data_IF_608117481089
#
_entry.id   IF_608117481089
#
_cell.length_a   1.000
_cell.length_b   1.000
_cell.length_c   1.000
_cell.angle_alpha   90.00
_cell.angle_beta   90.00
_cell.angle_gamma   90.00
#
_symmetry.space_group_name_H-M   'P 1'
#
loop_
_entity.id
_entity.type
_entity.pdbx_description
1 polymer ?
#
# COMPACT_ATOMS: atom_id res chain seq x y z
N UNK A 1 -3.11 0.54 3.10
CA UNK A 1 -2.53 -0.61 2.06
C UNK A 1 -2.18 -0.21 0.95
N UNK A 2 -1.15 -1.45 0.46
CA UNK A 2 -1.22 -1.68 -1.08
C UNK A 2 -2.05 -2.18 -1.80
N UNK A 3 -2.64 -2.08 -2.81
CA UNK A 3 -3.51 -2.63 -4.01
C UNK A 3 -3.36 -4.15 -3.78
N UNK A 4 -1.88 -4.73 -3.60
CA UNK A 4 -1.06 -6.28 -3.81
C UNK A 4 -1.56 -6.42 -2.55
N UNK A 5 -1.82 -5.56 -1.14
CA UNK A 5 -2.31 -5.98 0.25
C UNK A 5 -3.53 -6.23 0.51
N UNK A 6 -4.51 -5.49 -0.49
CA UNK A 6 -5.74 -5.74 -0.54
C UNK A 6 -6.23 -7.20 -1.10
N UNK A 7 -5.46 -7.51 -2.54
CA UNK A 7 -5.33 -8.25 -2.66
C UNK A 7 -5.34 -10.05 -1.97
N UNK A 8 -4.12 -10.24 -1.18
CA UNK A 8 -3.67 -10.82 -0.42
C UNK A 8 -4.57 -10.84 0.69
N UNK A 9 -5.13 -10.06 1.26
CA UNK A 9 -5.90 -9.81 2.24
C UNK A 9 -7.50 -10.59 2.14
N UNK A 10 -8.26 -10.14 0.90
CA UNK A 10 -9.35 -10.87 0.54
C UNK A 10 -9.06 -12.41 -0.31
N UNK A 11 -7.71 -13.01 -0.45
CA UNK A 11 -7.43 -14.53 -0.44
C UNK A 11 -7.75 -14.97 0.37
N UNK A 12 -6.83 -14.22 1.41
CA UNK A 12 -6.63 -14.90 2.69
C UNK A 12 -8.04 -15.14 3.46
N UNK A 13 -8.90 -14.18 3.64
CA UNK A 13 -10.36 -14.04 4.19
C UNK A 13 -11.39 -14.87 3.36
N UNK A 14 -10.93 -14.81 1.53
CA UNK A 14 -12.24 -16.09 1.23
C UNK A 14 -11.43 -17.68 1.76
N UNK A 15 -10.43 -17.73 1.80
CA UNK A 15 -10.07 -19.15 2.33
C UNK A 15 -10.58 -19.36 3.73
N UNK A 16 -10.66 -18.33 4.81
CA UNK A 16 -11.12 -18.66 5.70
C UNK A 16 -12.71 -18.98 6.00
N UNK A 17 -13.53 -18.00 5.03
CA UNK A 17 -14.69 -18.48 4.91
C UNK A 17 -15.13 -20.10 4.29
N UNK A 18 -14.75 -20.12 3.08
CA UNK A 18 -14.38 -21.79 2.87
C UNK A 18 -14.36 -23.10 4.04
N UNK A 19 -13.53 -22.61 4.74
CA UNK A 19 -13.02 -23.60 5.92
C UNK A 19 -14.14 -23.52 6.79
N UNK A 20 -14.88 -22.11 7.31
CA UNK A 20 -15.74 -21.94 7.93
C UNK A 20 -17.02 -22.36 7.30
N UNK A 21 -16.91 -22.50 6.31
CA UNK A 21 -18.16 -23.10 5.47
C UNK A 21 -18.37 -24.79 5.40
N UNK A 22 -17.73 -25.36 5.02
CA UNK A 22 -17.00 -26.57 5.45
C UNK A 22 -17.09 -27.07 6.71
N UNK A 23 -16.81 -26.72 7.87
CA UNK A 23 -16.65 -27.04 9.28
C UNK A 23 -17.49 -26.88 9.64
N UNK A 24 -18.84 -26.06 9.65
CA UNK A 24 -20.52 -25.24 9.76
C UNK A 24 -21.34 -26.04 9.09
N UNK A 25 -20.85 -27.00 8.03
CA UNK A 25 -21.42 -28.02 7.16
C UNK A 25 -21.27 -29.72 7.72
N UNK A 26 -20.14 -29.51 8.18
CA UNK A 26 -19.40 -30.71 9.21
C UNK A 26 -20.45 -30.86 10.29
N UNK A 27 -20.46 -29.78 11.03
CA UNK A 27 -21.03 -29.49 12.68
C UNK A 27 -22.35 -30.10 12.06
N UNK A 28 -23.22 -29.55 11.53
CA UNK A 28 -24.46 -29.67 11.09
C UNK A 28 -24.93 -31.12 10.85
N UNK A 29 -24.28 -31.74 9.98
CA UNK A 29 -24.54 -33.08 9.30
C UNK A 29 -23.88 -34.13 10.26
N UNK A 30 -22.70 -34.12 11.14
CA UNK A 30 -22.53 -35.06 11.92
C UNK A 30 -23.28 -35.01 13.53
N UNK A 31 -23.56 -33.71 13.55
CA UNK A 31 -24.25 -33.76 15.19
C UNK A 31 -25.76 -33.75 15.16
N UNK A 32 -25.92 -34.35 15.82
CA UNK A 32 -27.58 -34.51 16.14
C UNK A 32 -27.93 -32.86 16.90
N UNK A 33 -29.21 -32.93 16.60
CA UNK A 33 -29.84 -31.35 16.69
C UNK A 33 -30.26 -31.71 18.20
N UNK A 34 -28.79 -30.83 18.81
CA UNK A 34 -29.01 -30.32 20.72
C UNK A 34 -28.10 -29.12 20.59
N UNK A 35 -28.22 -28.51 22.02
CA UNK A 35 -28.11 -27.08 22.47
C UNK A 35 -26.25 -27.50 21.64
N UNK A 36 -25.80 -28.61 22.17
CA UNK A 36 -24.05 -28.47 22.16
C UNK A 36 -23.94 -28.23 20.52
N UNK A 37 -24.65 -28.16 19.82
CA UNK A 37 -24.33 -28.41 18.37
C UNK A 37 -24.54 -26.55 18.06
N UNK A 38 -25.29 -26.31 18.64
CA UNK A 38 -25.91 -24.14 18.48
C UNK A 38 -24.34 -24.19 19.05
N UNK A 39 -23.64 -24.17 20.12
CA UNK A 39 -22.59 -23.81 20.62
C UNK A 39 -21.54 -24.40 20.11
N UNK A 40 -21.05 -25.14 19.55
CA UNK A 40 -20.10 -25.48 18.03
C UNK A 40 -20.07 -24.65 17.09
N UNK A 41 -21.05 -24.60 16.58
CA UNK A 41 -21.52 -24.10 15.47
C UNK A 41 -21.31 -22.27 15.80
N UNK A 42 -21.59 -21.59 16.52
CA UNK A 42 -21.29 -20.55 16.89
C UNK A 42 -19.78 -20.22 17.29
N UNK A 43 -18.90 -21.15 17.51
CA UNK A 43 -17.67 -21.25 18.36
C UNK A 43 -16.98 -20.98 16.83
N UNK A 44 -17.17 -21.86 15.57
CA UNK A 44 -16.83 -22.15 14.63
C UNK A 44 -16.34 -20.76 13.94
N UNK A 45 -17.89 -20.21 13.88
CA UNK A 45 -18.36 -18.48 13.42
C UNK A 45 -17.42 -17.82 13.88
N UNK A 46 -17.39 -17.88 15.21
CA UNK A 46 -16.39 -16.69 16.63
C UNK A 46 -14.89 -16.73 15.87
N UNK A 47 -14.50 -17.81 16.08
CA UNK A 47 -13.06 -18.17 15.44
C UNK A 47 -12.88 -17.82 14.16
N UNK A 48 -13.48 -17.91 13.26
CA UNK A 48 -13.01 -17.51 11.89
C UNK A 48 -12.93 -15.60 11.68
N UNK A 49 -14.30 -15.44 12.93
CA UNK A 49 -14.16 -13.90 12.82
C UNK A 49 -13.07 -13.23 13.05
N UNK A 50 -12.49 -13.54 14.63
CA UNK A 50 -11.60 -13.52 15.15
C UNK A 50 -9.76 -13.35 14.37
N UNK A 51 -9.95 -14.32 13.26
CA UNK A 51 -9.17 -14.70 12.60
C UNK A 51 -9.31 -13.41 11.51
N UNK A 52 -9.69 -13.58 10.45
CA UNK A 52 -10.32 -12.11 9.97
C UNK A 52 -9.59 -10.84 10.17
N UNK A 53 -10.40 -10.59 11.41
CA UNK A 53 -10.26 -9.14 12.44
C UNK A 53 -8.31 -9.15 12.43
N UNK A 54 -7.89 -10.56 13.20
CA UNK A 54 -6.57 -10.63 13.24
C UNK A 54 -5.54 -10.42 12.14
N UNK A 55 -6.11 -10.80 10.76
CA UNK A 55 -5.49 -10.53 9.82
C UNK A 55 -5.05 -9.15 9.11
N UNK A 56 -6.13 -8.67 8.89
CA UNK A 56 -6.80 -7.18 8.86
C UNK A 56 -5.89 -6.37 9.87
N UNK A 57 -5.95 -6.42 11.28
CA UNK A 57 -4.88 -5.64 12.21
C UNK A 57 -3.68 -5.44 11.69
N UNK A 58 -3.19 -7.56 11.75
CA UNK A 58 -1.59 -7.40 11.58
C UNK A 58 -1.10 -6.74 10.16
N UNK A 59 -1.94 -6.83 9.13
CA UNK A 59 -1.40 -6.36 7.65
C UNK A 59 -1.46 -4.94 7.70
N UNK A 60 -2.41 -3.79 8.41
CA UNK A 60 -2.40 -2.89 8.81
C UNK A 60 -1.14 -2.15 9.67
N UNK A 61 -1.20 -2.49 10.76
CA UNK A 61 -0.29 -2.65 11.57
C UNK A 61 1.37 -2.44 10.29
N UNK A 62 1.49 -3.28 9.28
CA UNK A 62 2.60 -3.74 8.76
C UNK A 62 2.53 -2.56 7.95
N UNK A 63 1.45 -2.48 7.66
CA UNK A 63 1.62 -1.00 6.37
C UNK A 63 1.91 0.85 6.91
N UNK A 64 1.49 0.22 8.50
CA UNK A 64 1.40 1.96 9.34
C UNK A 64 3.09 2.23 9.83
N UNK A 65 3.10 1.06 10.86
CA UNK A 65 4.19 0.78 11.67
C UNK A 65 5.80 0.76 10.68
N UNK A 66 5.66 -0.14 10.52
CA UNK A 66 7.01 -0.51 8.97
C UNK A 66 7.66 0.30 8.17
N UNK A 67 8.96 0.27 8.07
CA UNK A 67 9.20 1.46 7.28
C UNK A 67 9.37 0.85 5.76
N UNK A 68 9.49 -0.06 5.75
CA UNK A 68 8.98 -1.18 4.27
C UNK A 68 7.10 -1.07 3.95
N UNK A 69 6.51 -1.56 4.84
CA UNK A 69 5.41 -1.01 4.57
C UNK A 69 5.07 0.41 4.29
N UNK A 70 5.23 1.38 4.62
CA UNK A 70 5.11 3.00 4.37
C UNK A 70 5.63 2.94 3.18
N UNK A 71 7.06 2.56 2.65
CA UNK A 71 7.35 2.76 0.88
C UNK A 71 6.39 2.11 0.69
N UNK A 72 6.16 0.72 0.50
CA UNK A 72 5.30 0.07 -0.28
C UNK A 72 3.83 0.79 -0.82
N UNK A 73 3.46 1.67 0.28
CA UNK A 73 2.01 2.59 -0.27
C UNK A 73 2.50 3.83 -0.62
N UNK A 74 3.56 4.61 -0.86
CA UNK A 74 4.21 5.59 -0.93
C UNK A 74 4.56 5.48 -2.81
N UNK A 75 5.78 3.85 -3.08
CA UNK A 75 5.66 3.93 -4.45
C UNK A 75 4.20 3.72 -5.09
N UNK A 76 3.62 2.94 -4.67
CA UNK A 76 2.17 2.69 -5.11
C UNK A 76 1.37 4.12 -5.31
N UNK A 77 1.40 4.70 -4.58
CA UNK A 77 0.40 6.64 -4.75
C UNK A 77 1.77 7.18 -5.81
N UNK A 78 2.94 6.93 -5.99
CA UNK A 78 3.61 8.02 -7.03
C UNK A 78 3.43 7.35 -8.13
N UNK A 79 3.13 5.61 -8.43
CA UNK A 79 2.53 5.22 -9.64
C UNK A 79 1.23 5.16 -9.83
N UNK A 80 -0.16 5.30 -9.22
CA UNK A 80 -1.12 6.10 -9.35
C UNK A 80 -1.34 7.21 -9.97
N UNK A 81 -1.16 8.58 -9.28
CA UNK A 81 -0.66 9.81 -9.51
C UNK A 81 0.24 10.41 -10.36
N UNK A 82 0.53 9.65 -11.02
CA UNK A 82 2.42 10.05 -12.14
C UNK A 82 2.97 11.13 -11.45
N UNK A 83 3.40 10.24 -10.08
CA UNK A 83 4.06 11.82 -9.17
C UNK A 83 3.92 11.65 -7.90
N UNK A 84 5.02 12.09 -7.32
CA UNK A 84 4.46 12.41 -5.63
C UNK A 84 4.33 14.21 -5.41
N UNK A 85 3.45 14.82 -4.86
CA UNK A 85 3.51 15.95 -3.96
C UNK A 85 5.40 16.20 -3.65
N UNK A 86 5.86 17.08 -4.62
CA UNK A 86 7.28 17.29 -4.02
C UNK A 86 7.84 18.91 -4.46
N UNK A 87 8.30 19.34 -3.43
CA UNK A 87 9.23 20.62 -3.89
C UNK A 87 10.76 19.82 -4.51
N UNK A 88 11.23 20.78 -5.66
CA UNK A 88 12.50 20.39 -6.68
C UNK A 88 12.83 21.51 -6.50
N UNK A 89 13.92 21.86 -6.25
CA UNK A 89 14.85 22.62 -6.84
C UNK A 89 15.87 22.50 -7.27
N UNK A 90 16.80 23.30 -8.74
CA UNK A 90 17.41 22.91 -9.46
C UNK A 90 18.49 24.11 -9.02
N UNK A 91 19.01 23.33 -8.86
CA UNK A 91 21.02 24.26 -8.19
C UNK A 91 21.44 24.50 -9.52
N UNK A 92 22.40 25.31 -9.75
CA UNK A 92 23.54 25.71 -10.55
C UNK A 92 25.25 24.73 -10.08
N UNK A 93 25.55 24.92 -10.93
CA UNK A 93 27.54 24.08 -10.38
C UNK A 93 28.11 24.88 -9.05
N UNK A 94 27.52 25.83 -8.34
CA UNK A 94 27.53 26.89 -7.55
C UNK A 94 26.59 26.47 -5.81
N UNK A 95 25.80 25.55 -6.47
CA UNK A 95 25.02 25.42 -5.66
C UNK A 95 24.24 26.32 -5.25
N UNK A 96 23.81 27.20 -6.13
CA UNK A 96 22.30 28.30 -6.01
C UNK A 96 21.59 27.96 -6.90
N UNK A 97 19.90 28.21 -6.08
CA UNK A 97 18.71 27.80 -6.73
C UNK A 97 18.26 28.52 -8.15
N UNK A 98 18.65 27.90 -8.89
CA UNK A 98 17.50 28.73 -10.28
C UNK A 98 16.53 28.66 -10.45
N UNK A 99 15.96 27.85 -9.85
CA UNK A 99 14.64 27.83 -10.04
C UNK A 99 13.65 26.30 -9.13
N UNK A 100 12.75 27.00 -8.51
CA UNK A 100 12.08 25.95 -7.88
C UNK A 100 10.68 25.24 -8.27
N UNK A 101 10.13 24.52 -8.30
CA UNK A 101 8.71 23.82 -8.90
C UNK A 101 8.25 23.08 -7.14
N UNK A 102 6.82 23.43 -7.21
CA UNK A 102 6.36 22.43 -6.38
C UNK A 102 4.63 22.08 -6.88
N UNK A 103 4.82 21.09 -6.60
CA UNK A 103 3.17 19.90 -7.45
C UNK A 103 3.63 18.13 -7.13
N UNK A 104 2.76 18.06 -7.98
CA UNK A 104 3.68 16.34 -8.36
C UNK A 104 3.57 15.96 -9.19
N UNK A 105 5.23 15.97 -9.12
CA UNK A 105 5.87 15.68 -10.38
C UNK A 105 6.94 14.69 -10.50
N UNK A 106 6.98 13.61 -11.44
CA UNK A 106 7.60 12.40 -11.22
C UNK A 106 9.03 12.92 -12.07
N UNK A 107 9.94 11.97 -11.27
CA UNK A 107 11.48 12.14 -11.16
C UNK A 107 11.57 11.14 -12.16
N UNK A 108 12.76 11.44 -13.38
CA UNK A 108 13.12 10.45 -14.10
C UNK A 108 14.77 10.49 -13.52
N UNK A 109 15.64 9.95 -12.82
CA UNK A 109 16.56 9.71 -12.62
C UNK A 109 17.48 9.40 -14.51
N UNK A 110 18.67 10.09 -15.04
CA UNK A 110 19.27 9.43 -15.86
C UNK A 110 20.74 9.89 -15.47
N UNK A 111 21.39 8.50 -16.00
CA UNK A 111 22.97 8.42 -15.49
C UNK A 111 23.69 9.35 -16.58
N UNK A 112 23.45 10.08 -17.42
CA UNK A 112 23.68 11.19 -18.42
C UNK A 112 23.73 12.91 -17.98
N UNK A 113 23.71 12.81 -16.54
CA UNK A 113 24.19 14.11 -15.87
C UNK A 113 22.93 14.79 -16.35
N UNK A 114 22.07 14.45 -16.75
CA UNK A 114 20.80 15.43 -16.70
C UNK A 114 19.74 15.09 -15.99
N UNK A 115 18.56 15.64 -15.29
CA UNK A 115 17.37 15.43 -15.11
C UNK A 115 15.54 15.82 -15.63
N UNK A 116 15.19 15.51 -15.48
CA UNK A 116 14.05 15.07 -16.86
C UNK A 116 12.91 14.60 -15.97
N UNK A 117 11.46 15.74 -16.11
CA UNK A 117 10.04 15.74 -15.07
C UNK A 117 9.45 16.31 -16.00
N UNK A 118 8.28 15.62 -15.47
CA UNK A 118 6.51 16.15 -15.99
C UNK A 118 6.30 17.10 -15.37
N UNK A 119 6.22 18.33 -15.68
CA UNK A 119 5.37 19.41 -14.54
C UNK A 119 4.03 20.44 -15.25
N UNK A 120 2.79 20.51 -14.81
CA UNK A 120 1.80 21.13 -15.64
C UNK A 120 1.51 20.65 -17.10
N UNK A 121 1.75 19.39 -17.68
CA UNK A 121 1.38 18.92 -18.88
C UNK A 121 2.84 19.58 -19.88
N UNK A 122 4.04 19.50 -19.02
CA UNK A 122 5.01 20.12 -19.76
C UNK A 122 6.63 19.56 -19.26
N UNK A 123 6.79 18.82 -20.47
CA UNK A 123 8.57 18.59 -19.79
C UNK A 123 9.29 19.42 -19.71
N UNK A 124 10.41 19.05 -19.32
CA UNK A 124 11.60 20.03 -18.26
C UNK A 124 12.73 19.20 -18.34
N UNK A 125 13.69 19.40 -18.98
CA UNK A 125 15.08 18.85 -19.14
C UNK A 125 16.56 19.76 -18.62
N UNK A 126 16.95 19.74 -17.64
CA UNK A 126 18.15 20.24 -16.93
C UNK A 126 19.58 19.51 -17.34
N UNK A 127 20.30 20.18 -18.23
CA UNK A 127 21.78 19.95 -18.31
C UNK A 127 22.63 20.04 -17.22
N UNK A 128 23.63 19.32 -16.98
CA UNK A 128 24.84 19.68 -15.57
C UNK A 128 24.24 21.07 -14.59
N UNK A 129 22.79 20.35 -14.07
CA UNK A 129 22.62 21.01 -13.21
C UNK A 129 22.45 19.87 -11.84
N UNK A 130 22.08 20.37 -10.55
CA UNK A 130 21.76 19.41 -9.69
C UNK A 130 20.46 19.60 -9.16
N UNK A 131 20.09 18.36 -8.29
CA UNK A 131 18.72 18.70 -8.15
C UNK A 131 18.25 18.44 -6.72
N UNK A 132 17.85 18.99 -5.61
CA UNK A 132 17.01 18.46 -4.51
C UNK A 132 15.72 18.31 -5.07
N UNK A 133 15.39 17.36 -4.11
CA UNK A 133 14.03 17.07 -4.32
C UNK A 133 13.48 16.35 -3.02
N UNK A 134 12.35 17.35 -2.61
CA UNK A 134 11.64 16.96 -0.87
C UNK A 134 10.33 16.58 -1.44
N UNK A 135 10.30 14.96 -1.16
CA UNK A 135 8.62 14.27 -1.33
C UNK A 135 8.13 14.55 0.16
N UNK A 136 6.76 15.05 -0.15
CA UNK A 136 5.58 15.23 1.04
C UNK A 136 5.05 13.71 1.22
N UNK A 137 5.64 12.70 2.06
CA UNK A 137 4.83 11.29 2.44
C UNK A 137 4.47 11.11 3.58
N UNK A 138 3.39 12.13 3.95
CA UNK A 138 2.34 12.26 4.75
C UNK A 138 1.86 10.65 4.77
#
# INVERSE_FOLDING_TARGET
>A
MTIKGWAIFGIVTACVIVFTAVAFLFVNENMARSKKRIFTSLGVVLVAGSLIIGAFAGLHWYYTETAEGRRAVIDQQSNINNGLERTINILNADGEVIRTYTGVIDIEGNDGGYVVFDYNGRRYTYYNCYLESIADIE
#
